data_IF_445762859167
#
_entry.id   IF_445762859167
#
_cell.length_a   1.000
_cell.length_b   1.000
_cell.length_c   1.000
_cell.angle_alpha   90.00
_cell.angle_beta   90.00
_cell.angle_gamma   90.00
#
_symmetry.space_group_name_H-M   'P 1'
#
loop_
_entity.id
_entity.type
_entity.pdbx_description
1 polymer ?
#
# COMPACT_ATOMS: atom_id res chain seq x y z
N UNK A 1 -44.52 -50.16 14.34
CA UNK A 1 -44.81 -48.76 13.70
C UNK A 1 -43.84 -47.59 14.73
N UNK A 2 -43.76 -47.97 16.12
CA UNK A 2 -43.04 -47.16 17.50
C UNK A 2 -41.64 -46.81 16.61
N UNK A 3 -41.29 -48.21 16.35
CA UNK A 3 -39.32 -47.93 16.06
C UNK A 3 -39.05 -47.14 14.89
N UNK A 4 -40.24 -47.04 13.80
CA UNK A 4 -39.85 -46.36 12.17
C UNK A 4 -40.29 -45.13 12.50
N UNK A 5 -40.77 -44.46 13.53
CA UNK A 5 -40.68 -43.27 14.00
C UNK A 5 -39.88 -42.34 14.86
N UNK A 6 -39.45 -43.42 15.57
CA UNK A 6 -38.17 -42.82 16.58
C UNK A 6 -36.68 -42.62 15.48
N UNK A 7 -36.66 -43.80 14.80
CA UNK A 7 -35.79 -44.08 13.49
C UNK A 7 -35.55 -42.28 12.49
N UNK A 8 -36.82 -42.08 11.78
CA UNK A 8 -37.32 -40.49 11.50
C UNK A 8 -37.31 -39.56 12.42
N UNK A 9 -37.18 -39.06 13.56
CA UNK A 9 -37.63 -38.46 14.11
C UNK A 9 -35.70 -38.15 14.81
N UNK A 10 -35.09 -39.07 14.81
CA UNK A 10 -33.38 -39.44 15.06
C UNK A 10 -32.74 -38.36 13.90
N UNK A 11 -32.86 -39.09 12.56
CA UNK A 11 -32.62 -38.49 11.21
C UNK A 11 -32.85 -36.91 11.22
N UNK A 12 -34.41 -36.57 11.76
CA UNK A 12 -34.46 -34.87 11.16
C UNK A 12 -33.47 -34.55 11.88
N UNK A 13 -33.36 -34.82 13.77
CA UNK A 13 -33.02 -34.18 14.38
C UNK A 13 -31.29 -33.95 14.09
N UNK A 14 -30.80 -34.87 13.98
CA UNK A 14 -29.55 -35.08 13.05
C UNK A 14 -29.14 -34.24 11.95
N UNK A 15 -30.40 -34.33 10.85
CA UNK A 15 -29.97 -33.33 9.39
C UNK A 15 -30.25 -32.09 9.93
N UNK A 16 -30.91 -31.26 11.06
CA UNK A 16 -31.29 -30.10 11.82
C UNK A 16 -29.96 -29.91 12.28
N UNK A 17 -28.93 -30.70 13.43
CA UNK A 17 -27.51 -30.42 13.98
C UNK A 17 -26.56 -29.91 12.56
N UNK A 18 -26.75 -31.07 11.66
CA UNK A 18 -25.67 -31.17 10.71
C UNK A 18 -25.88 -29.13 10.13
N UNK A 19 -27.39 -29.22 9.41
CA UNK A 19 -27.55 -27.67 8.96
C UNK A 19 -27.19 -26.21 9.77
N UNK A 20 -27.30 -26.54 11.48
CA UNK A 20 -27.06 -25.15 11.89
C UNK A 20 -25.56 -25.34 12.05
N UNK A 21 -24.77 -26.61 12.43
CA UNK A 21 -23.27 -26.58 12.18
C UNK A 21 -22.69 -25.88 11.44
N UNK A 22 -23.17 -25.92 9.71
CA UNK A 22 -23.23 -25.48 8.58
C UNK A 22 -22.94 -24.35 8.81
N UNK A 23 -24.26 -23.69 8.67
CA UNK A 23 -24.67 -22.18 8.39
C UNK A 23 -23.97 -21.46 9.80
N UNK A 24 -23.41 -21.88 11.02
CA UNK A 24 -22.59 -21.28 11.73
C UNK A 24 -21.45 -21.07 11.11
N UNK A 25 -20.74 -21.99 10.89
CA UNK A 25 -19.65 -21.90 10.27
C UNK A 25 -19.20 -21.18 8.91
N UNK A 26 -20.44 -21.24 7.75
CA UNK A 26 -20.83 -20.34 6.94
C UNK A 26 -20.56 -18.66 7.55
N UNK A 27 -21.08 -18.38 8.61
CA UNK A 27 -21.49 -16.81 9.26
C UNK A 27 -20.30 -16.34 9.52
N UNK A 28 -19.76 -17.58 10.71
CA UNK A 28 -18.56 -17.08 11.41
C UNK A 28 -17.08 -17.04 10.22
N UNK A 29 -17.22 -17.79 9.16
CA UNK A 29 -16.08 -17.58 7.88
C UNK A 29 -16.49 -16.00 7.24
N UNK A 30 -17.80 -15.71 7.00
CA UNK A 30 -17.85 -14.38 6.95
C UNK A 30 -17.33 -13.48 8.17
N UNK A 31 -17.70 -13.07 8.86
CA UNK A 31 -17.50 -12.30 10.25
C UNK A 31 -16.12 -12.56 10.37
N UNK A 32 -14.95 -13.23 10.37
CA UNK A 32 -13.67 -13.15 10.50
C UNK A 32 -12.98 -12.64 8.56
N UNK A 33 -13.71 -12.94 7.79
CA UNK A 33 -12.92 -12.26 6.13
C UNK A 33 -13.60 -10.75 6.39
N UNK A 34 -14.81 -10.53 6.81
CA UNK A 34 -15.02 -8.71 6.94
C UNK A 34 -13.76 -8.37 8.07
N UNK A 35 -13.74 -8.72 9.07
CA UNK A 35 -12.66 -8.00 10.33
C UNK A 35 -11.90 -7.67 9.69
N UNK A 36 -10.86 -8.81 9.27
CA UNK A 36 -9.74 -9.24 8.62
C UNK A 36 -9.44 -7.82 7.58
N UNK A 37 -10.61 -8.12 6.29
CA UNK A 37 -10.75 -7.02 5.86
C UNK A 37 -10.88 -5.56 6.30
N UNK A 38 -11.85 -5.00 7.01
CA UNK A 38 -11.64 -3.91 7.56
C UNK A 38 -10.46 -3.14 8.69
N UNK A 39 -9.81 -4.52 8.93
CA UNK A 39 -8.62 -4.41 9.34
C UNK A 39 -7.48 -3.66 8.56
N UNK A 40 -7.38 -4.54 7.30
CA UNK A 40 -5.94 -3.92 6.45
C UNK A 40 -6.79 -2.60 6.29
N UNK A 41 -7.82 -2.14 5.50
CA UNK A 41 -7.96 -1.00 5.32
C UNK A 41 -8.04 0.03 5.90
N UNK A 42 -7.89 0.00 7.68
CA UNK A 42 -7.35 0.78 8.26
C UNK A 42 -6.11 1.22 8.51
N UNK A 43 -5.02 0.15 8.55
CA UNK A 43 -3.76 0.00 8.38
C UNK A 43 -3.02 0.92 7.05
N UNK A 44 -3.70 0.33 6.11
CA UNK A 44 -3.37 0.87 4.96
C UNK A 44 -3.67 2.53 4.70
N UNK A 45 -4.56 3.00 5.47
CA UNK A 45 -4.95 4.73 5.30
C UNK A 45 -4.00 4.89 6.70
N UNK A 46 -3.92 4.73 7.51
CA UNK A 46 -3.16 4.80 8.94
C UNK A 46 -1.83 5.06 8.70
N UNK A 47 -1.28 4.01 7.69
CA UNK A 47 -0.04 3.59 6.93
C UNK A 47 0.59 4.87 6.07
N UNK A 48 -0.28 5.15 4.71
CA UNK A 48 0.04 6.27 4.21
C UNK A 48 0.12 7.62 4.86
N UNK A 49 -1.32 7.61 5.38
CA UNK A 49 -1.09 8.89 6.20
C UNK A 49 0.42 9.54 7.46
N UNK A 50 0.65 8.46 8.14
CA UNK A 50 1.71 8.50 9.07
C UNK A 50 2.95 9.07 8.31
N UNK A 51 3.20 8.17 7.27
CA UNK A 51 4.19 8.41 6.04
C UNK A 51 4.53 9.44 6.02
N UNK A 52 3.38 9.99 5.18
CA UNK A 52 3.48 11.19 4.38
C UNK A 52 3.54 12.38 5.40
N UNK A 53 3.21 12.18 7.11
CA UNK A 53 3.14 13.28 8.02
C UNK A 53 4.90 13.32 8.08
N UNK A 54 5.25 11.77 8.53
CA UNK A 54 6.57 11.78 8.38
C UNK A 54 8.00 12.45 7.49
N UNK A 55 7.42 12.57 6.45
CA UNK A 55 8.60 13.48 5.56
C UNK A 55 7.92 14.13 4.45
N UNK A 56 7.11 14.79 5.61
CA UNK A 56 6.36 16.57 4.65
C UNK A 56 7.18 17.63 5.00
N UNK A 57 8.49 17.56 3.97
CA UNK A 57 9.19 18.50 4.46
C UNK A 57 9.19 19.22 2.84
N UNK A 58 9.40 20.39 2.90
CA UNK A 58 9.92 21.55 1.17
C UNK A 58 10.69 20.48 0.32
N UNK A 59 9.61 20.39 -1.11
CA UNK A 59 10.46 19.69 -2.09
C UNK A 59 10.35 17.83 -1.93
N UNK A 60 10.32 17.32 -0.53
CA UNK A 60 10.30 16.25 -0.35
C UNK A 60 9.50 15.19 -1.07
N UNK A 61 7.91 15.53 -1.37
CA UNK A 61 7.57 14.53 -1.98
C UNK A 61 7.08 14.82 -3.38
N UNK A 62 6.81 13.70 -4.43
CA UNK A 62 6.01 13.70 -5.69
C UNK A 62 5.40 12.77 -5.58
N UNK A 63 4.97 13.07 -7.29
CA UNK A 63 3.81 11.56 -7.90
C UNK A 63 4.94 11.53 -8.86
N UNK A 64 5.39 9.98 -9.37
CA UNK A 64 6.50 9.89 -10.02
C UNK A 64 5.95 8.50 -11.10
N UNK A 65 5.96 8.04 -12.02
CA UNK A 65 6.64 6.72 -12.75
C UNK A 65 8.03 6.44 -12.43
N UNK A 66 8.48 5.29 -11.81
CA UNK A 66 9.80 5.25 -12.07
C UNK A 66 10.37 3.98 -12.77
N UNK A 67 8.81 3.37 -12.94
CA UNK A 67 9.17 2.10 -14.38
C UNK A 67 7.88 1.89 -14.95
N UNK A 68 7.51 1.10 -16.20
CA UNK A 68 6.36 0.98 -17.18
C UNK A 68 4.78 0.72 -16.05
N UNK A 69 4.24 1.34 -16.01
CA UNK A 69 2.80 1.09 -15.41
C UNK A 69 2.69 1.09 -14.08
N UNK A 70 3.86 1.83 -13.49
CA UNK A 70 3.79 1.67 -11.60
C UNK A 70 3.90 3.03 -11.53
N UNK A 71 2.75 3.39 -11.09
CA UNK A 71 2.84 5.04 -10.48
C UNK A 71 2.70 4.87 -9.05
N UNK A 72 4.28 5.70 -8.03
CA UNK A 72 4.31 5.80 -7.05
C UNK A 72 4.38 6.96 -6.54
N UNK A 73 4.50 7.53 -5.21
CA UNK A 73 4.94 8.39 -4.36
C UNK A 73 6.15 8.10 -3.98
N UNK A 74 7.03 9.31 -4.14
CA UNK A 74 8.59 9.36 -4.02
C UNK A 74 8.62 10.28 -3.02
N UNK A 75 9.12 9.81 -1.64
CA UNK A 75 9.59 10.90 -0.73
C UNK A 75 11.02 10.82 -0.15
N UNK A 76 11.42 11.91 -0.41
CA UNK A 76 13.23 11.87 -0.85
C UNK A 76 13.71 12.73 0.92
N UNK A 77 14.50 12.36 1.10
CA UNK A 77 15.14 12.72 2.31
C UNK A 77 16.68 12.68 2.34
N UNK A 78 17.69 13.59 2.91
CA UNK A 78 18.77 13.85 2.67
C UNK A 78 19.50 13.17 3.93
N UNK A 79 20.20 12.20 4.48
CA UNK A 79 21.16 11.35 5.37
C UNK A 79 22.29 11.45 5.10
N UNK A 80 23.41 12.25 6.07
CA UNK A 80 24.57 12.25 6.03
C UNK A 80 25.18 12.55 4.66
N UNK A 81 24.45 13.72 3.78
CA UNK A 81 25.03 14.27 2.32
C UNK A 81 24.00 13.21 1.73
N UNK A 82 23.68 11.87 1.85
CA UNK A 82 23.28 11.44 0.80
C UNK A 82 21.92 11.45 0.44
N UNK A 83 21.61 11.30 -0.90
CA UNK A 83 20.08 11.55 -0.99
C UNK A 83 19.46 10.12 -1.25
N UNK A 84 18.52 9.44 -0.44
CA UNK A 84 17.49 8.80 -0.27
C UNK A 84 15.98 9.03 -0.89
N UNK A 85 15.43 8.02 -1.70
CA UNK A 85 14.24 7.97 -1.49
C UNK A 85 13.65 6.38 -0.90
N UNK A 86 12.48 7.07 -0.69
CA UNK A 86 10.71 5.99 0.08
C UNK A 86 10.14 6.00 -0.97
N UNK A 87 10.09 4.74 -2.03
CA UNK A 87 9.02 4.84 -3.13
C UNK A 87 7.30 3.95 -2.07
N UNK A 88 6.60 4.64 -2.60
CA UNK A 88 5.00 3.89 -1.58
C UNK A 88 4.34 3.25 -3.19
N UNK A 89 4.14 2.57 -3.67
CA UNK A 89 3.63 1.80 -4.56
C UNK A 89 2.84 0.22 -4.95
N UNK A 90 1.87 0.02 -5.57
CA UNK A 90 1.33 -0.75 -5.44
C UNK A 90 2.13 -1.89 -6.94
N UNK A 91 2.60 -3.03 -6.54
CA UNK A 91 2.78 -4.22 -7.11
C UNK A 91 2.40 -5.64 -6.68
N UNK A 92 2.12 -6.23 -7.80
CA UNK A 92 1.41 -7.99 -7.62
C UNK A 92 0.45 -8.15 -6.52
N UNK A 93 -0.87 -7.15 -6.35
CA UNK A 93 -1.75 -6.80 -5.28
C UNK A 93 -1.27 -6.74 -4.33
N UNK A 94 -0.49 -5.83 -3.67
CA UNK A 94 0.31 -5.64 -2.34
C UNK A 94 0.92 -3.83 -2.65
N UNK A 95 0.47 -3.33 -1.63
CA UNK A 95 0.78 -1.78 -1.35
C UNK A 95 2.67 -2.07 -0.88
N UNK A 96 3.77 -1.72 -1.60
CA UNK A 96 5.10 -2.17 -0.85
C UNK A 96 5.49 -0.06 -1.00
N UNK A 97 6.65 -0.60 0.27
CA UNK A 97 7.77 0.09 0.49
C UNK A 97 9.02 -0.47 -0.24
N UNK A 98 9.68 0.66 -0.62
CA UNK A 98 11.06 0.42 -1.31
C UNK A 98 11.94 1.78 -0.61
N UNK A 99 12.97 1.71 0.22
CA UNK A 99 13.34 2.89 0.97
C UNK A 99 14.89 2.49 0.07
N UNK A 100 15.84 3.20 -0.52
CA UNK A 100 16.91 3.22 -1.05
C UNK A 100 17.46 4.38 -1.58
N UNK A 101 18.71 4.61 -1.71
CA UNK A 101 19.80 5.84 -2.24
C UNK A 101 19.14 6.02 -3.54
N UNK A 102 19.25 7.38 -3.69
CA UNK A 102 18.39 8.24 -5.22
C UNK A 102 19.46 7.64 -6.28
N UNK A 103 20.71 7.51 -6.42
CA UNK A 103 21.38 7.10 -7.57
C UNK A 103 21.11 5.47 -7.72
N UNK A 104 20.18 4.28 -7.34
CA UNK A 104 20.03 3.33 -7.39
C UNK A 104 18.62 3.44 -8.43
N UNK A 105 18.64 2.75 -9.11
CA UNK A 105 17.23 2.15 -9.99
C UNK A 105 16.26 1.67 -9.69
N UNK A 106 15.18 1.82 -9.77
CA UNK A 106 13.74 1.53 -9.49
C UNK A 106 14.02 0.13 -9.64
N UNK A 107 13.66 -0.71 -8.39
CA UNK A 107 13.28 -2.25 -8.28
C UNK A 107 11.80 -2.56 -7.84
N UNK A 108 10.91 -2.93 -9.09
CA UNK A 108 9.47 -3.26 -8.48
C UNK A 108 9.44 -4.54 -7.07
N UNK A 109 10.02 -5.32 -7.25
CA UNK A 109 10.23 -6.47 -6.50
C UNK A 109 11.46 -6.80 -5.42
N UNK A 110 12.24 -5.24 -5.25
CA UNK A 110 13.36 -5.35 -4.52
C UNK A 110 12.73 -4.70 -2.90
N UNK A 111 11.47 -4.11 -3.33
CA UNK A 111 10.78 -3.39 -2.38
C UNK A 111 9.90 -4.62 -1.02
N UNK A 112 8.98 -3.73 0.22
CA UNK A 112 8.75 -4.65 1.67
C UNK A 112 7.03 -4.69 1.24
N UNK A 113 6.72 -5.93 0.93
CA UNK A 113 5.22 -5.87 1.20
C UNK A 113 4.61 -5.05 2.68
N UNK A 114 3.51 -4.27 2.38
CA UNK A 114 2.78 -4.12 3.89
C UNK A 114 1.38 -4.38 4.05
N UNK A 115 0.77 -4.06 2.81
CA UNK A 115 -0.53 -4.96 2.74
C UNK A 115 -1.11 -5.05 1.59
N UNK A 116 -2.35 -6.21 1.45
CA UNK A 116 -3.13 -6.31 0.43
C UNK A 116 -3.40 -5.05 -0.28
N UNK A 117 -3.45 -4.81 -1.39
CA UNK A 117 -4.26 -3.63 -1.87
C UNK A 117 -3.71 -3.66 -3.74
N UNK A 118 -4.95 -3.70 -4.74
CA UNK A 118 -5.20 -4.04 -5.95
C UNK A 118 -4.69 -2.52 -6.57
N UNK A 119 -4.58 -1.33 -6.13
CA UNK A 119 -3.88 -0.48 -6.56
C UNK A 119 -3.79 0.93 -5.71
N UNK A 120 -2.79 1.98 -6.34
CA UNK A 120 -2.46 2.84 -5.62
C UNK A 120 -2.27 4.27 -6.81
N UNK A 121 -3.10 5.16 -6.58
CA UNK A 121 -3.35 5.89 -7.63
C UNK A 121 -2.81 7.49 -6.47
N UNK A 122 -1.46 8.09 -6.47
CA UNK A 122 -1.29 8.99 -5.52
C UNK A 122 -1.46 10.25 -6.72
N UNK A 123 -2.29 11.38 -6.02
CA UNK A 123 -2.15 12.64 -6.85
C UNK A 123 -1.85 13.75 -5.89
N UNK A 124 -0.82 15.26 -6.18
CA UNK A 124 -0.72 15.95 -5.54
C UNK A 124 -1.26 17.04 -6.29
N UNK A 125 -2.16 18.16 -5.57
CA UNK A 125 -2.77 19.65 -6.38
C UNK A 125 -2.93 20.45 -5.40
N UNK A 126 -1.99 21.70 -5.59
CA UNK A 126 -2.51 22.75 -4.16
C UNK A 126 -1.79 22.62 -3.03
N UNK A 127 -0.65 21.82 -3.09
CA UNK A 127 -0.55 21.39 -1.26
C UNK A 127 -1.29 19.97 -0.31
N UNK A 128 -2.38 19.44 -1.42
CA UNK A 128 -3.30 18.21 -1.19
C UNK A 128 -2.93 16.98 -2.00
N UNK A 129 -2.19 16.06 -0.92
CA UNK A 129 -1.74 14.49 -1.28
C UNK A 129 -3.19 14.23 -1.50
N UNK A 130 -3.85 13.63 -2.59
CA UNK A 130 -4.83 12.79 -2.82
C UNK A 130 -4.66 11.52 -2.92
N UNK A 131 -4.54 10.16 -2.48
CA UNK A 131 -4.20 8.53 -2.89
C UNK A 131 -5.47 7.77 -2.54
N UNK A 132 -5.70 7.15 -3.94
CA UNK A 132 -7.08 6.34 -4.31
C UNK A 132 -6.24 5.28 -4.44
N UNK A 133 -6.38 4.54 -2.72
CA UNK A 133 -6.31 2.67 -2.54
C UNK A 133 -7.36 1.91 -2.86
N UNK A 134 -7.12 1.06 -4.04
CA UNK A 134 -7.88 -0.30 -4.39
C UNK A 134 -7.43 -1.38 -3.00
N UNK A 135 -8.46 -1.62 -2.57
CA UNK A 135 -8.60 -2.70 -1.54
C UNK A 135 -8.35 -4.31 -2.10
N UNK A 136 -8.32 -5.23 -1.91
CA UNK A 136 -7.74 -6.74 -2.21
C UNK A 136 -9.57 -7.20 -2.62
N UNK A 137 -10.34 -6.32 -1.82
CA UNK A 137 -11.99 -6.79 -2.49
C UNK A 137 -12.53 -5.84 -3.53
N UNK A 138 -11.66 -5.17 -4.26
CA UNK A 138 -11.84 -4.17 -5.56
C UNK A 138 -12.72 -2.87 -5.15
N UNK A 139 -12.64 -2.34 -3.56
CA UNK A 139 -13.63 -1.18 -3.21
C UNK A 139 -12.33 -0.04 -2.85
N UNK A 140 -12.58 1.02 -3.98
CA UNK A 140 -11.76 2.12 -3.87
C UNK A 140 -12.29 3.46 -2.23
N UNK A 141 -10.74 3.36 -2.03
CA UNK A 141 -10.61 4.53 -0.58
C UNK A 141 -9.96 5.74 -1.36
N UNK A 142 -10.59 6.95 -0.69
CA UNK A 142 -9.51 8.12 -1.17
C UNK A 142 -9.19 8.41 0.44
N UNK A 143 -7.36 8.73 0.45
CA UNK A 143 -6.79 9.04 1.60
C UNK A 143 -6.46 10.98 1.07
N UNK A 144 -6.66 11.65 1.56
CA UNK A 144 -6.40 12.85 1.91
C UNK A 144 -5.51 13.62 2.99
N UNK A 145 -4.25 14.16 2.44
CA UNK A 145 -3.28 14.66 3.31
C UNK A 145 -2.80 15.88 2.63
N UNK A 146 -3.12 16.98 3.46
CA UNK A 146 -2.82 17.78 3.36
C UNK A 146 -1.17 18.41 3.85
N UNK A 147 -0.55 19.08 2.63
CA UNK A 147 1.11 19.07 2.75
C UNK A 147 1.16 19.92 3.70
N UNK A 148 2.57 20.64 4.31
CA UNK A 148 2.71 21.64 5.07
C UNK A 148 4.03 22.16 4.33
N UNK A 149 4.87 21.20 3.37
CA UNK A 149 5.89 21.71 2.17
C UNK A 149 5.41 21.67 1.08
N UNK A 150 6.02 22.25 0.04
CA UNK A 150 5.81 22.17 -1.06
C UNK A 150 6.08 20.98 -1.68
N UNK A 151 5.32 20.55 -2.43
CA UNK A 151 6.17 19.21 -3.36
C UNK A 151 6.89 19.67 -4.46
N UNK A 152 7.49 18.57 -4.32
CA UNK A 152 8.84 18.60 -5.27
C UNK A 152 8.34 18.67 -6.61
N UNK A 153 8.70 18.90 -8.48
CA UNK A 153 8.51 18.37 -9.31
C UNK A 153 8.41 17.11 -9.80
N UNK A 154 8.22 16.49 -10.66
CA UNK A 154 8.22 15.27 -11.20
C UNK A 154 10.08 14.75 -11.46
N UNK A 155 10.96 14.52 -10.99
CA UNK A 155 12.09 13.92 -11.38
C UNK A 155 13.23 14.94 -10.76
N UNK A 156 12.50 15.81 -10.04
CA UNK A 156 13.45 17.04 -9.34
C UNK A 156 14.38 16.55 -7.88
N UNK A 157 15.46 16.22 -8.69
CA UNK A 157 16.47 15.57 -7.74
C UNK A 157 17.20 14.13 -7.98
N UNK A 158 17.01 13.80 -9.21
CA UNK A 158 17.95 13.26 -9.85
C UNK A 158 19.61 14.27 -11.11
N UNK A 159 19.19 15.42 -10.31
CA UNK A 159 20.22 15.82 -11.59
C UNK A 159 22.17 15.40 -10.79
N UNK A 160 22.35 14.25 -12.00
CA UNK A 160 23.47 13.90 -11.78
C UNK A 160 24.33 14.95 -11.70
N UNK A 161 25.37 14.62 -10.09
CA UNK A 161 26.44 15.27 -9.78
C UNK A 161 27.24 15.50 -11.02
N UNK A 162 27.33 16.54 -11.91
CA UNK A 162 28.34 16.80 -13.03
C UNK A 162 29.73 16.85 -12.59
N UNK A 163 29.79 15.60 -12.92
CA UNK A 163 31.42 15.41 -11.88
C UNK A 163 32.14 16.96 -13.00
N UNK A 164 32.66 17.94 -12.07
CA UNK A 164 33.65 18.64 -12.44
C UNK A 164 35.15 17.93 -12.64
N UNK A 165 35.48 17.39 -14.12
CA UNK A 165 36.45 17.05 -14.58
C UNK A 165 37.25 18.11 -15.02
N UNK A 166 37.51 18.77 -14.44
CA UNK A 166 38.61 20.02 -14.71
C UNK A 166 39.91 19.91 -13.75
N UNK A 167 40.55 18.91 -14.28
CA UNK A 167 42.28 18.73 -13.56
C UNK A 167 43.38 18.91 -14.65
N UNK A 168 43.33 18.48 -15.56
CA UNK A 168 44.53 18.51 -16.54
C UNK A 168 45.43 19.63 -16.04
N UNK A 169 46.55 19.43 -14.98
CA UNK A 169 47.80 19.93 -14.95
C UNK A 169 49.54 19.42 -15.58
N UNK A 170 49.38 19.81 -16.69
CA UNK A 170 50.74 19.33 -17.44
C UNK A 170 51.61 20.04 -16.63
N UNK A 171 52.47 19.08 -16.20
CA UNK A 171 54.04 19.47 -16.15
C UNK A 171 55.10 18.34 -16.57
#
# INVERSE_FOLDING_TARGET
MQGVFVFVLLGLFALMSTLMVLLGAQMYRGTVARSAADNDRRVLSAYVRSMVRAQDADRALSVEQPADGVTALAMREEIDGRQYVTWLYCHEGSLYELFTEAAYTFDPEAGTPICPADGFEPTIDGGLLTVRVTDAGGEPRTVLVALHGEPAEPGEGLEEGEGDDDGLVEF
#
